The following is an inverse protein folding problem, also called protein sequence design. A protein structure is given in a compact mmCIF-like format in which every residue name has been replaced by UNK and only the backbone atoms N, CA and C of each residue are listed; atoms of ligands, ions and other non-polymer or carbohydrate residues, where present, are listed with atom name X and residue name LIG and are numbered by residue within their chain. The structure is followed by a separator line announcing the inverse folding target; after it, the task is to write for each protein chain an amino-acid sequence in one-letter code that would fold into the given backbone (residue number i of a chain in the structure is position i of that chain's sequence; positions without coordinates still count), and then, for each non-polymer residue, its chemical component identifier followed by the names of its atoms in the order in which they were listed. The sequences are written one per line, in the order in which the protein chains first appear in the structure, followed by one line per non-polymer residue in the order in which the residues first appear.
data_IF_442689181027
#
_entry.id   IF_442689181027
#
_cell.length_a   1.000
_cell.length_b   1.000
_cell.length_c   1.000
_cell.angle_alpha   90.00
_cell.angle_beta   90.00
_cell.angle_gamma   90.00
#
_symmetry.space_group_name_H-M   'P 1'
#
loop_
_entity.id
_entity.type
_entity.pdbx_description
1 polymer ?
#
# COMPACT_ATOMS: atom_id res chain seq x y z
N UNK A 1 -47.78 -4.25 -9.60
CA UNK A 1 -47.81 -5.47 -9.15
C UNK A 1 -46.73 -5.17 -8.04
N UNK A 2 -47.21 -5.89 -6.36
CA UNK A 2 -46.12 -5.89 -5.75
C UNK A 2 -45.32 -7.06 -5.59
N UNK A 3 -44.34 -7.25 -6.15
CA UNK A 3 -43.54 -8.68 -6.68
C UNK A 3 -42.99 -8.95 -4.83
N UNK A 4 -43.92 -9.92 -4.27
CA UNK A 4 -42.84 -10.40 -2.86
C UNK A 4 -42.02 -11.30 -3.01
N UNK A 5 -40.81 -11.01 -2.95
CA UNK A 5 -39.41 -12.23 -2.93
C UNK A 5 -39.62 -12.68 -1.59
N UNK A 6 -39.47 -14.30 -1.67
CA UNK A 6 -39.51 -15.67 -0.74
C UNK A 6 -38.44 -15.60 -0.12
N UNK A 7 -37.69 -15.88 0.98
CA UNK A 7 -36.52 -16.67 1.19
C UNK A 7 -36.97 -18.00 1.82
N UNK A 8 -35.79 -18.93 1.74
CA UNK A 8 -36.24 -20.06 2.14
C UNK A 8 -35.27 -20.55 3.85
N UNK A 9 -34.20 -19.66 3.56
CA UNK A 9 -33.26 -19.49 4.61
C UNK A 9 -32.50 -18.57 4.97
N UNK A 10 -32.05 -18.45 5.72
CA UNK A 10 -30.87 -16.77 5.99
C UNK A 10 -29.73 -17.05 5.38
N UNK A 11 -28.70 -16.49 5.09
CA UNK A 11 -27.44 -16.92 4.97
C UNK A 11 -26.42 -16.44 6.42
N UNK A 12 -25.48 -17.56 6.89
CA UNK A 12 -24.75 -17.30 7.98
C UNK A 12 -24.18 -15.65 8.29
N UNK A 13 -23.83 -14.81 6.99
CA UNK A 13 -23.46 -13.72 6.95
C UNK A 13 -24.63 -13.43 6.47
N UNK A 14 -25.43 -11.99 6.70
CA UNK A 14 -26.11 -10.66 5.87
C UNK A 14 -25.29 -9.36 5.93
N UNK A 15 -25.55 -8.80 4.91
CA UNK A 15 -24.84 -8.00 4.01
C UNK A 15 -26.48 -6.97 3.99
N UNK A 16 -26.34 -6.25 4.63
CA UNK A 16 -27.69 -4.98 4.36
C UNK A 16 -27.15 -3.70 3.40
N UNK A 17 -27.39 -3.84 2.60
CA UNK A 17 -27.33 -2.17 1.59
C UNK A 17 -27.92 -1.17 2.46
N UNK A 18 -27.96 -0.64 2.98
CA UNK A 18 -28.39 1.01 3.21
C UNK A 18 -29.23 1.95 2.11
N UNK A 19 -28.67 1.67 1.14
CA UNK A 19 -28.27 3.01 -0.26
C UNK A 19 -28.63 3.85 0.11
N UNK A 20 -27.57 4.18 0.42
CA UNK A 20 -27.70 6.19 0.80
C UNK A 20 -27.55 6.98 -0.38
N UNK A 21 -27.06 6.02 -1.71
CA UNK A 21 -27.35 6.92 -2.90
C UNK A 21 -28.81 7.28 -3.29
N UNK A 22 -29.59 6.50 -2.90
CA UNK A 22 -30.81 7.15 -3.47
C UNK A 22 -31.99 8.08 -2.18
N UNK A 23 -32.34 8.78 -2.73
CA UNK A 23 -33.05 10.13 -2.01
C UNK A 23 -34.13 9.88 -0.99
N UNK A 24 -34.95 8.61 -1.03
CA UNK A 24 -35.35 8.25 -0.26
C UNK A 24 -35.25 7.51 1.06
N UNK A 25 -34.13 6.55 0.72
CA UNK A 25 -33.35 5.97 2.28
C UNK A 25 -32.48 6.67 2.38
N UNK A 26 -32.04 8.26 1.83
CA UNK A 26 -31.51 9.25 3.26
C UNK A 26 -32.49 9.80 3.48
N UNK A 27 -33.39 10.00 3.06
CA UNK A 27 -34.67 10.68 3.66
C UNK A 27 -35.26 9.93 5.07
N UNK A 28 -35.26 8.40 4.68
CA UNK A 28 -35.21 7.35 5.82
C UNK A 28 -34.26 7.28 7.03
N UNK A 29 -32.85 7.72 7.26
CA UNK A 29 -31.94 7.73 7.55
C UNK A 29 -32.02 8.67 8.20
N UNK A 30 -32.05 9.99 7.72
CA UNK A 30 -32.33 11.76 8.52
C UNK A 30 -33.06 11.33 9.48
N UNK A 31 -34.30 11.03 8.97
CA UNK A 31 -35.50 11.36 9.98
C UNK A 31 -35.45 9.97 11.32
N UNK A 32 -35.26 8.57 10.82
CA UNK A 32 -34.39 7.75 12.17
C UNK A 32 -33.64 8.30 12.98
N UNK A 33 -32.28 8.79 12.04
CA UNK A 33 -31.39 8.88 12.97
C UNK A 33 -31.77 10.54 13.77
N UNK A 34 -32.79 10.83 13.21
CA UNK A 34 -32.88 12.81 14.17
C UNK A 34 -34.21 12.20 15.52
N UNK A 35 -34.95 10.44 15.16
CA UNK A 35 -36.04 10.44 16.25
C UNK A 35 -34.84 9.41 17.44
N UNK A 36 -33.82 8.97 16.85
CA UNK A 36 -33.46 7.33 17.61
C UNK A 36 -32.20 7.79 18.31
N UNK A 37 -31.20 8.67 17.72
CA UNK A 37 -30.11 8.69 18.43
C UNK A 37 -30.13 10.06 19.34
N UNK A 38 -29.79 9.61 20.12
CA UNK A 38 -29.49 10.35 21.34
C UNK A 38 -28.01 10.32 22.29
N UNK A 39 -27.18 11.07 21.25
CA UNK A 39 -25.66 11.40 21.89
C UNK A 39 -26.22 11.67 23.58
N UNK A 40 -25.30 10.90 24.93
CA UNK A 40 -26.14 12.06 25.96
C UNK A 40 -25.22 13.42 25.73
N UNK A 41 -25.59 14.17 26.75
CA UNK A 41 -25.26 15.20 26.54
C UNK A 41 -23.65 15.94 26.51
N UNK A 42 -23.39 16.12 25.63
CA UNK A 42 -21.66 16.43 24.94
C UNK A 42 -21.73 17.39 26.41
N UNK A 43 -20.46 16.71 27.64
CA UNK A 43 -19.66 18.07 27.79
C UNK A 43 -19.13 18.49 27.20
N UNK A 44 -18.85 19.56 26.59
CA UNK A 44 -18.18 20.18 25.85
C UNK A 44 -17.08 19.99 27.39
N UNK A 45 -16.05 20.30 26.92
CA UNK A 45 -14.97 20.15 28.15
C UNK A 45 -15.33 21.28 28.37
N UNK A 46 -15.07 21.95 29.65
CA UNK A 46 -15.31 23.46 30.52
C UNK A 46 -14.66 24.43 29.91
N UNK A 47 -13.18 23.54 29.35
CA UNK A 47 -12.79 24.73 28.21
C UNK A 47 -13.39 24.19 26.83
N UNK A 48 -13.78 24.87 26.21
CA UNK A 48 -13.70 25.58 24.48
C UNK A 48 -11.99 25.70 25.04
N UNK A 49 -11.09 25.30 23.76
CA UNK A 49 -9.98 26.10 23.90
C UNK A 49 -9.89 27.02 22.99
N UNK A 50 -10.57 28.29 24.09
CA UNK A 50 -10.80 29.42 23.68
C UNK A 50 -9.14 29.54 23.32
N UNK A 51 -9.01 29.44 22.12
CA UNK A 51 -7.77 30.57 21.94
C UNK A 51 -8.02 31.69 21.92
N UNK A 52 -7.85 32.26 23.54
CA UNK A 52 -7.69 33.82 23.93
C UNK A 52 -7.11 34.60 22.80
N UNK A 53 -7.14 35.09 21.76
CA UNK A 53 -6.89 36.04 20.83
C UNK A 53 -6.06 36.89 21.25
N UNK A 54 -4.67 36.47 21.32
CA UNK A 54 -3.48 37.15 22.15
C UNK A 54 -2.16 36.86 21.54
N UNK A 55 -2.11 35.88 20.15
CA UNK A 55 -0.31 35.10 20.27
C UNK A 55 -0.87 35.02 18.92
N UNK A 56 -0.29 35.47 17.81
CA UNK A 56 0.60 35.13 16.27
C UNK A 56 -0.04 33.97 15.72
N UNK A 57 -0.52 33.84 14.52
CA UNK A 57 -0.81 32.45 13.57
C UNK A 57 0.41 31.83 13.70
N UNK A 58 0.51 30.57 13.93
CA UNK A 58 1.64 29.77 14.38
C UNK A 58 1.66 29.01 12.41
N UNK A 59 2.77 29.17 12.08
CA UNK A 59 2.60 28.39 10.70
C UNK A 59 3.31 27.02 10.81
N UNK A 60 2.21 25.79 10.31
CA UNK A 60 2.41 24.64 10.82
C UNK A 60 4.11 24.10 10.39
N UNK A 61 4.04 23.44 11.28
CA UNK A 61 5.57 22.93 11.32
C UNK A 61 5.78 22.16 10.21
N UNK A 62 6.36 21.80 8.89
CA UNK A 62 6.89 21.09 8.08
C UNK A 62 6.78 19.49 7.94
N UNK A 63 7.40 19.12 9.15
CA UNK A 63 7.91 17.83 9.47
C UNK A 63 6.14 17.07 10.24
N UNK A 64 5.31 18.39 10.91
CA UNK A 64 4.64 17.71 11.48
C UNK A 64 4.30 16.46 12.69
N UNK A 65 4.01 15.22 13.37
CA UNK A 65 3.97 15.01 14.11
C UNK A 65 5.60 14.29 13.76
N UNK A 66 6.17 14.54 13.14
CA UNK A 66 7.70 13.60 13.01
C UNK A 66 8.70 14.39 13.03
N UNK A 67 8.51 15.65 13.73
CA UNK A 67 9.28 16.47 13.95
C UNK A 67 10.30 15.68 15.53
N UNK A 68 11.44 16.00 15.31
CA UNK A 68 12.92 15.75 16.01
C UNK A 68 12.80 16.23 17.41
N UNK A 69 12.47 17.73 17.02
CA UNK A 69 12.55 18.84 17.85
C UNK A 69 11.45 19.34 18.88
N UNK A 70 10.04 18.49 18.82
CA UNK A 70 9.19 18.96 19.08
C UNK A 70 8.71 20.16 20.01
N UNK A 71 9.47 19.60 21.78
CA UNK A 71 9.42 20.47 22.39
C UNK A 71 9.93 22.01 22.67
N UNK A 72 11.22 21.89 21.37
CA UNK A 72 11.42 23.30 21.19
C UNK A 72 11.30 24.00 20.10
N UNK A 73 10.58 23.19 18.93
CA UNK A 73 10.29 24.06 17.41
C UNK A 73 8.96 25.30 17.50
N UNK A 74 9.79 25.92 16.86
CA UNK A 74 8.82 27.03 16.53
C UNK A 74 7.78 27.44 15.80
N UNK A 75 7.18 26.33 15.73
CA UNK A 75 5.96 26.02 14.66
C UNK A 75 5.10 24.91 15.38
N UNK A 76 3.45 25.21 14.70
CA UNK A 76 2.68 24.38 15.56
C UNK A 76 2.63 22.84 14.61
N UNK A 77 2.50 21.90 16.01
CA UNK A 77 2.27 20.18 15.31
C UNK A 77 1.06 19.38 15.42
N UNK A 78 -0.07 20.43 15.61
CA UNK A 78 -1.19 19.49 15.87
C UNK A 78 -1.42 19.52 17.47
N UNK A 79 -2.57 19.13 17.63
CA UNK A 79 -2.57 18.87 19.18
C UNK A 79 -1.74 17.83 19.61
N UNK A 80 -0.68 18.34 20.92
CA UNK A 80 0.25 17.61 21.51
C UNK A 80 -0.35 16.26 22.22
N UNK A 81 -1.12 15.77 21.99
CA UNK A 81 -1.56 14.31 22.75
C UNK A 81 -3.02 14.10 22.28
N UNK A 82 -2.63 13.44 20.95
CA UNK A 82 -3.72 12.46 20.78
C UNK A 82 -4.40 11.78 21.13
N UNK A 83 -3.59 10.80 22.10
CA UNK A 83 -4.25 10.04 23.20
C UNK A 83 -4.54 10.17 24.15
N UNK A 84 -4.63 11.31 24.76
CA UNK A 84 -5.31 12.54 25.55
C UNK A 84 -6.33 12.87 25.47
N UNK A 85 -6.30 13.51 24.27
CA UNK A 85 -7.65 14.11 23.44
C UNK A 85 -8.49 12.73 23.15
N UNK A 86 -8.17 11.95 22.47
CA UNK A 86 -9.10 10.19 22.42
C UNK A 86 -9.39 9.99 23.27
N UNK A 87 -8.78 9.46 24.37
CA UNK A 87 -9.69 9.92 26.32
C UNK A 87 -10.44 10.31 26.88
N UNK A 88 -10.18 12.08 26.77
CA UNK A 88 -10.87 12.72 26.70
C UNK A 88 -12.35 12.60 25.96
N UNK A 89 -12.37 12.24 24.61
CA UNK A 89 -13.64 11.92 23.88
C UNK A 89 -14.41 10.59 24.36
N UNK A 90 -13.07 9.53 25.06
CA UNK A 90 -14.00 8.22 25.13
C UNK A 90 -14.51 8.45 26.46
N UNK A 91 -14.28 9.39 27.36
CA UNK A 91 -15.03 9.52 28.50
C UNK A 91 -16.34 9.44 28.92
N UNK A 92 -17.29 9.79 28.04
CA UNK A 92 -18.51 9.49 27.85
C UNK A 92 -19.09 8.13 27.15
N UNK A 93 -18.01 7.61 26.61
CA UNK A 93 -18.76 6.35 25.95
C UNK A 93 -18.72 4.77 27.10
N UNK A 94 -19.69 4.34 27.07
CA UNK A 94 -19.98 3.20 27.98
C UNK A 94 -20.76 3.88 29.44
N UNK A 95 -21.69 5.06 29.02
CA UNK A 95 -22.83 5.45 29.94
C UNK A 95 -23.93 4.78 29.28
N UNK A 96 -24.66 3.94 30.15
CA UNK A 96 -25.91 3.75 29.96
C UNK A 96 -26.87 4.29 29.39
N UNK A 97 -26.67 5.33 28.64
CA UNK A 97 -28.17 6.66 28.49
C UNK A 97 -27.51 6.92 26.74
N UNK A 98 -26.26 5.99 26.16
CA UNK A 98 -26.57 5.71 24.63
C UNK A 98 -27.60 5.36 23.88
N UNK A 99 -28.10 5.80 23.10
CA UNK A 99 -29.44 5.12 22.17
C UNK A 99 -29.10 4.83 20.80
N UNK A 100 -28.85 4.26 20.25
CA UNK A 100 -28.55 3.95 18.62
C UNK A 100 -29.47 2.79 17.86
N UNK A 101 -29.29 3.50 16.82
CA UNK A 101 -30.40 2.82 15.99
C UNK A 101 -30.32 1.76 15.65
N UNK A 102 -29.14 1.81 15.20
CA UNK A 102 -28.39 0.44 14.81
C UNK A 102 -28.36 -0.47 15.38
N UNK A 103 -29.21 -1.64 15.49
CA UNK A 103 -29.67 -2.82 16.46
C UNK A 103 -27.70 -3.82 16.21
N UNK A 104 -27.44 -4.27 17.78
CA UNK A 104 -26.19 -4.45 17.45
C UNK A 104 -26.27 -6.51 17.60
N UNK A 105 -27.67 -6.57 17.30
CA UNK A 105 -27.75 -7.55 17.55
C UNK A 105 -29.40 -8.39 17.14
N UNK A 106 -29.73 -9.08 16.41
CA UNK A 106 -31.38 -9.34 16.18
C UNK A 106 -31.04 -10.78 16.55
N UNK A 107 -33.01 -11.20 16.17
CA UNK A 107 -33.09 -12.68 16.08
C UNK A 107 -33.93 -12.91 14.89
N UNK A 108 -33.59 -13.71 14.29
CA UNK A 108 -34.26 -14.08 12.35
C UNK A 108 -34.87 -15.02 12.72
N UNK A 109 -36.35 -15.23 12.26
CA UNK A 109 -36.82 -16.43 11.49
C UNK A 109 -37.16 -16.94 10.57
N UNK A 110 -37.52 -17.39 9.69
CA UNK A 110 -37.88 -17.85 8.20
C UNK A 110 -39.48 -18.43 8.47
N UNK A 111 -40.57 -17.61 8.30
CA UNK A 111 -41.51 -18.47 8.23
C UNK A 111 -42.69 -18.12 7.34
N UNK A 112 -42.99 -19.33 6.10
CA UNK A 112 -44.03 -19.07 4.88
C UNK A 112 -42.81 -18.31 4.14
N UNK A 113 -41.78 -18.30 4.03
CA UNK A 113 -40.69 -17.50 2.70
C UNK A 113 -40.81 -16.60 3.43
N UNK A 114 -41.21 -15.90 4.06
CA UNK A 114 -40.48 -14.65 4.86
C UNK A 114 -39.66 -14.27 5.96
N UNK A 115 -38.62 -13.47 6.20
CA UNK A 115 -37.95 -13.21 7.31
C UNK A 115 -38.37 -11.91 8.33
N UNK A 116 -38.58 -12.95 9.16
CA UNK A 116 -39.08 -12.19 10.17
C UNK A 116 -37.80 -12.02 10.81
N UNK A 117 -37.71 -10.55 11.11
CA UNK A 117 -36.74 -10.04 12.33
C UNK A 117 -37.07 -8.99 13.78
N UNK A 118 -36.72 -9.50 14.97
CA UNK A 118 -36.71 -8.94 15.86
C UNK A 118 -35.51 -9.06 16.82
N UNK A 119 -35.64 -7.65 17.38
CA UNK A 119 -34.66 -7.89 18.77
C UNK A 119 -34.81 -8.05 20.17
N UNK A 120 -36.35 -8.60 20.08
CA UNK A 120 -36.82 -9.15 21.18
C UNK A 120 -36.29 -10.85 21.30
N UNK A 121 -36.29 -11.39 22.37
CA UNK A 121 -36.51 -12.74 22.02
C UNK A 121 -37.97 -13.22 21.93
N UNK A 122 -38.41 -13.91 21.11
CA UNK A 122 -39.44 -14.49 20.64
C UNK A 122 -39.43 -15.99 20.53
N UNK A 123 -40.54 -16.37 21.12
CA UNK A 123 -40.84 -17.73 21.55
C UNK A 123 -40.64 -18.90 20.22
N UNK A 124 -39.98 -19.82 20.26
CA UNK A 124 -39.43 -20.77 19.09
C UNK A 124 -38.35 -20.55 18.89
N UNK A 125 -37.73 -21.42 18.07
CA UNK A 125 -36.88 -21.35 17.55
C UNK A 125 -36.11 -20.43 16.14
N UNK A 126 -35.48 -20.04 16.70
CA UNK A 126 -34.66 -18.71 15.63
C UNK A 126 -33.20 -18.53 15.95
N UNK A 127 -32.51 -17.76 14.49
CA UNK A 127 -31.27 -17.79 14.89
C UNK A 127 -30.81 -16.17 15.20
N UNK A 128 -29.54 -16.13 16.24
CA UNK A 128 -29.12 -15.32 16.15
C UNK A 128 -28.43 -14.59 15.46
N UNK A 129 -28.23 -13.22 15.19
CA UNK A 129 -27.08 -12.19 14.13
C UNK A 129 -27.03 -11.38 15.06
N UNK A 130 -25.23 -11.47 15.51
CA UNK A 130 -24.80 -10.20 15.87
C UNK A 130 -24.06 -8.95 14.78
N UNK A 131 -24.15 -8.21 15.17
CA UNK A 131 -23.49 -7.43 14.03
C UNK A 131 -21.69 -7.54 14.21
N UNK A 132 -21.14 -7.46 13.15
CA UNK A 132 -20.19 -7.61 13.40
C UNK A 132 -18.97 -6.76 12.18
N UNK A 133 -19.60 -6.22 11.64
CA UNK A 133 -18.76 -4.71 10.46
C UNK A 133 -19.67 -3.98 10.07
N UNK A 134 -19.17 -3.02 9.82
CA UNK A 134 -20.13 -1.65 9.36
C UNK A 134 -19.52 -0.97 8.43
N UNK A 135 -19.44 -0.34 7.13
CA UNK A 135 -18.86 0.10 6.13
C UNK A 135 -19.93 1.77 6.05
N UNK A 136 -19.09 2.89 6.78
CA UNK A 136 -19.95 3.77 6.70
C UNK A 136 -18.75 5.23 5.85
N UNK A 137 -20.33 5.91 5.28
CA UNK A 137 -20.00 7.15 4.87
C UNK A 137 -19.41 8.45 5.90
N UNK A 138 -18.57 9.30 5.53
CA UNK A 138 -17.92 10.38 6.65
C UNK A 138 -18.49 11.95 5.83
N UNK A 139 -18.87 12.77 6.05
CA UNK A 139 -19.20 13.79 5.94
C UNK A 139 -18.41 14.48 6.54
N UNK A 140 -18.39 16.42 5.74
CA UNK A 140 -18.19 17.28 6.37
C UNK A 140 -19.43 18.23 7.10
N UNK A 141 -20.33 17.79 7.58
CA UNK A 141 -21.36 18.32 8.56
C UNK A 141 -21.64 19.63 7.23
N UNK A 142 -21.77 19.85 6.40
CA UNK A 142 -22.44 20.80 5.24
C UNK A 142 -22.89 20.31 4.49
N UNK A 143 -23.08 18.52 4.28
CA UNK A 143 -24.26 18.10 3.08
C UNK A 143 -22.99 17.59 2.19
N UNK A 144 -21.40 17.41 2.47
CA UNK A 144 -20.45 16.50 1.55
C UNK A 144 -20.06 15.75 2.32
N UNK A 145 -20.50 14.18 1.57
CA UNK A 145 -19.89 13.10 1.65
C UNK A 145 -17.88 12.86 1.10
N UNK A 146 -17.45 12.67 2.14
CA UNK A 146 -15.79 12.90 1.60
C UNK A 146 -15.41 11.60 1.37
N UNK A 147 -15.79 10.84 2.24
CA UNK A 147 -14.44 9.24 2.58
C UNK A 147 -15.42 8.19 2.66
N UNK A 148 -15.66 7.54 2.75
CA UNK A 148 -15.66 5.70 3.73
C UNK A 148 -14.52 5.66 5.04
N UNK A 149 -14.90 5.08 6.07
CA UNK A 149 -14.84 4.30 6.98
C UNK A 149 -14.90 2.58 7.13
N UNK A 150 -14.49 1.83 7.39
CA UNK A 150 -14.72 0.29 7.89
C UNK A 150 -14.50 0.22 9.83
N UNK A 151 -15.60 -0.18 9.95
CA UNK A 151 -15.28 -0.69 11.62
C UNK A 151 -15.73 -2.03 11.56
N UNK A 152 -14.39 -2.74 12.22
CA UNK A 152 -14.76 -4.29 12.44
C UNK A 152 -14.78 -4.61 13.98
N UNK A 153 -15.90 -5.91 14.40
CA UNK A 153 -15.88 -5.95 15.38
C UNK A 153 -14.73 -7.07 15.62
N UNK A 154 -13.77 -7.30 17.19
CA UNK A 154 -12.99 -8.17 17.47
C UNK A 154 -12.96 -8.61 18.50
N UNK A 155 -11.95 -9.85 18.86
CA UNK A 155 -12.37 -9.77 20.11
C UNK A 155 -11.12 -9.55 21.23
N UNK A 156 -10.29 -9.35 20.79
CA UNK A 156 -8.91 -8.58 21.69
C UNK A 156 -8.85 -8.11 22.92
N UNK A 157 -10.13 -6.43 22.65
CA UNK A 157 -10.38 -5.72 23.64
C UNK A 157 -11.66 -5.87 24.08
N UNK A 158 -12.03 -6.11 24.96
CA UNK A 158 -13.59 -6.05 25.41
C UNK A 158 -13.90 -4.98 25.85
N UNK A 159 -12.99 -3.92 26.20
CA UNK A 159 -13.12 -2.73 26.50
C UNK A 159 -13.73 -1.54 25.54
N UNK A 160 -12.45 -2.01 24.25
CA UNK A 160 -12.34 -1.21 22.58
C UNK A 160 -12.41 -2.37 21.41
N UNK A 161 -14.11 -3.24 21.69
CA UNK A 161 -14.42 -4.15 20.81
C UNK A 161 -14.69 -4.10 19.67
N UNK A 162 -13.82 -2.84 18.87
CA UNK A 162 -14.33 -2.42 17.06
C UNK A 162 -12.92 -1.80 16.60
N UNK A 163 -12.50 -1.80 15.89
CA UNK A 163 -11.10 -1.67 14.95
C UNK A 163 -11.95 -0.44 13.86
N UNK A 164 -11.50 0.59 14.21
CA UNK A 164 -11.81 1.54 12.72
C UNK A 164 -10.55 1.70 11.87
N UNK A 165 -11.16 1.60 10.54
CA UNK A 165 -10.20 1.72 9.84
C UNK A 165 -10.25 3.08 8.65
N UNK A 166 -9.35 3.98 8.51
CA UNK A 166 -9.56 4.85 7.75
C UNK A 166 -7.89 5.19 6.98
N UNK A 167 -8.57 4.41 5.61
CA UNK A 167 -7.31 4.66 4.92
C UNK A 167 -5.92 3.78 5.50
N UNK A 168 -5.05 4.39 6.26
CA UNK A 168 -3.90 4.35 6.87
C UNK A 168 -4.12 4.48 8.61
N UNK A 169 -4.97 4.77 8.67
CA UNK A 169 -5.60 5.20 10.32
C UNK A 169 -6.02 4.04 10.86
N UNK A 170 -5.67 2.98 11.58
CA UNK A 170 -6.21 2.38 12.28
C UNK A 170 -6.03 2.34 13.64
N UNK A 171 -7.49 2.49 14.51
CA UNK A 171 -7.72 2.57 15.86
C UNK A 171 -8.64 2.09 16.86
N UNK A 172 -8.50 1.34 18.20
CA UNK A 172 -9.75 0.84 18.62
C UNK A 172 -10.44 1.81 19.32
N UNK A 173 -11.76 1.19 19.26
CA UNK A 173 -12.83 2.15 19.54
C UNK A 173 -14.11 1.35 20.16
N UNK A 174 -14.80 2.23 21.21
CA UNK A 174 -15.89 1.69 22.07
C UNK A 174 -17.06 1.05 21.15
N UNK A 175 -18.29 0.05 21.86
CA UNK A 175 -19.57 -0.26 20.93
C UNK A 175 -19.96 0.82 20.57
N UNK A 176 -20.15 1.78 21.85
CA UNK A 176 -21.28 3.42 21.44
C UNK A 176 -20.88 4.34 19.98
N UNK A 177 -19.34 4.28 19.80
CA UNK A 177 -18.98 5.03 19.38
C UNK A 177 -18.97 4.62 17.97
N UNK A 178 -18.84 2.93 17.30
CA UNK A 178 -18.80 2.42 16.66
C UNK A 178 -20.40 2.52 16.03
N UNK A 179 -21.68 2.71 16.91
CA UNK A 179 -23.40 2.00 16.69
C UNK A 179 -23.74 3.84 16.27
N UNK A 180 -22.89 4.81 16.84
CA UNK A 180 -23.76 6.02 17.13
C UNK A 180 -23.47 6.37 15.66
N UNK A 181 -24.35 6.58 14.74
CA UNK A 181 -24.63 7.46 13.89
C UNK A 181 -25.11 9.00 13.86
N UNK A 182 -25.05 9.77 12.49
CA UNK A 182 -25.39 11.01 12.43
C UNK A 182 -26.02 11.67 11.34
N UNK A 183 -26.89 11.66 10.91
CA UNK A 183 -27.23 12.38 9.56
C UNK A 183 -26.46 13.40 9.04
N UNK A 184 -25.66 13.87 9.49
CA UNK A 184 -25.38 15.23 9.60
C UNK A 184 -23.58 14.84 8.65
N UNK A 185 -23.17 13.53 9.18
CA UNK A 185 -21.68 13.42 9.01
C UNK A 185 -21.27 12.21 9.16
N UNK A 186 -22.15 11.03 9.72
CA UNK A 186 -21.67 9.66 9.56
C UNK A 186 -22.95 8.74 9.34
N UNK A 187 -23.23 7.92 8.09
CA UNK A 187 -24.40 7.26 7.62
C UNK A 187 -23.51 5.89 7.29
N UNK A 188 -24.59 4.87 7.97
CA UNK A 188 -23.92 3.20 7.16
C UNK A 188 -24.43 3.67 5.87
N UNK A 189 -23.30 2.56 5.29
CA UNK A 189 -23.79 2.02 3.87
C UNK A 189 -23.27 0.41 3.48
N UNK A 190 -23.21 -0.36 4.91
CA UNK A 190 -23.91 -1.40 4.71
C UNK A 190 -23.62 -1.81 6.53
N UNK A 191 -23.94 -2.81 6.57
CA UNK A 191 -24.24 -3.38 7.97
C UNK A 191 -24.25 -5.20 7.92
N UNK A 192 -22.97 -5.34 8.05
CA UNK A 192 -22.60 -6.27 8.14
C UNK A 192 -22.74 -7.38 9.82
N UNK A 193 -23.84 -8.74 9.67
CA UNK A 193 -24.48 -9.01 10.88
C UNK A 193 -24.00 -10.96 10.25
N UNK A 194 -23.21 -11.51 11.28
CA UNK A 194 -22.99 -12.88 11.56
C UNK A 194 -24.16 -13.50 12.49
N UNK A 195 -24.22 -15.07 11.75
CA UNK A 195 -24.69 -16.10 13.00
C UNK A 195 -24.27 -16.49 13.75
N UNK A 196 -24.21 -16.66 15.01
CA UNK A 196 -23.69 -16.74 15.97
C UNK A 196 -23.83 -18.53 16.41
N UNK A 197 -24.34 -19.27 15.80
CA UNK A 197 -24.45 -20.40 15.33
C UNK A 197 -23.07 -21.04 14.41
N UNK A 198 -22.55 -20.27 13.63
CA UNK A 198 -21.82 -20.59 13.00
C UNK A 198 -20.76 -20.17 12.94
N UNK A 199 -20.31 -19.47 14.54
CA UNK A 199 -18.64 -18.93 14.91
C UNK A 199 -18.36 -18.27 13.74
N UNK A 200 -17.84 -16.92 14.03
CA UNK A 200 -16.52 -16.38 13.20
C UNK A 200 -15.61 -17.78 12.78
N UNK A 201 -15.72 -17.68 11.64
CA UNK A 201 -14.66 -18.43 11.10
C UNK A 201 -13.26 -17.94 11.67
N UNK A 202 -12.30 -18.39 12.64
CA UNK A 202 -11.27 -17.61 12.65
C UNK A 202 -10.41 -18.52 11.48
N UNK A 203 -10.13 -17.37 10.58
CA UNK A 203 -9.21 -17.87 9.57
C UNK A 203 -8.35 -18.43 10.44
N UNK A 204 -7.71 -19.97 9.89
CA UNK A 204 -6.14 -20.50 10.40
C UNK A 204 -5.69 -19.31 10.10
N UNK A 205 -4.06 -18.91 10.73
CA UNK A 205 -3.33 -18.12 10.39
C UNK A 205 -2.65 -18.27 8.95
N UNK A 206 -2.72 -20.15 9.34
CA UNK A 206 -1.71 -20.83 8.27
C UNK A 206 -2.26 -20.52 6.77
N UNK A 207 -1.76 -19.56 6.12
CA UNK A 207 -1.38 -19.45 4.81
C UNK A 207 -1.19 -20.68 4.30
N UNK A 208 -1.90 -20.85 3.07
CA UNK A 208 -1.46 -21.85 2.25
C UNK A 208 -0.01 -21.65 1.26
N UNK A 209 0.97 -22.65 1.57
CA UNK A 209 2.35 -22.03 1.53
C UNK A 209 2.50 -21.99 -0.17
N UNK A 210 2.90 -21.17 -0.53
CA UNK A 210 3.37 -21.21 -2.15
C UNK A 210 3.98 -22.05 -2.83
N UNK A 211 3.62 -23.03 -3.36
CA UNK A 211 4.20 -24.44 -4.15
C UNK A 211 5.97 -23.72 -4.71
N UNK A 212 6.99 -24.03 -4.54
CA UNK A 212 7.87 -24.28 -5.53
C UNK A 212 7.66 -24.44 -6.73
N UNK A 213 6.51 -25.23 -7.26
CA UNK A 213 6.37 -25.69 -8.55
C UNK A 213 5.73 -23.92 -9.58
N UNK A 214 5.92 -22.86 -8.53
CA UNK A 214 5.59 -21.40 -9.70
C UNK A 214 6.95 -21.19 -10.56
N UNK A 215 8.25 -21.66 -10.34
CA UNK A 215 8.93 -21.21 -10.94
C UNK A 215 8.91 -22.87 -12.00
N UNK A 216 8.13 -23.81 -11.95
CA UNK A 216 8.38 -25.02 -12.66
C UNK A 216 7.13 -24.79 -13.91
N UNK A 217 6.11 -24.01 -13.32
CA UNK A 217 4.68 -24.28 -14.14
C UNK A 217 4.40 -23.48 -14.90
N UNK A 218 5.52 -21.96 -14.97
CA UNK A 218 5.24 -20.92 -15.92
C UNK A 218 5.62 -21.10 -16.92
N UNK A 219 4.43 -20.53 -18.28
CA UNK A 219 4.28 -20.60 -18.95
C UNK A 219 4.51 -19.49 -20.22
N UNK A 220 5.34 -19.15 -20.92
CA UNK A 220 6.18 -18.12 -21.55
C UNK A 220 4.70 -17.52 -22.34
N UNK A 221 4.01 -16.59 -22.45
CA UNK A 221 2.97 -15.90 -23.09
C UNK A 221 3.58 -15.61 -24.32
N UNK A 222 4.56 -15.53 -24.72
CA UNK A 222 5.16 -15.45 -26.07
C UNK A 222 5.35 -16.38 -27.28
N UNK A 223 5.17 -17.58 -26.62
CA UNK A 223 5.31 -19.22 -27.29
C UNK A 223 6.84 -19.83 -27.24
N UNK A 224 8.19 -19.00 -27.04
CA UNK A 224 9.15 -19.34 -26.95
C UNK A 224 9.43 -19.67 -25.62
N UNK A 225 9.01 -21.23 -25.08
CA UNK A 225 9.24 -21.67 -24.25
C UNK A 225 10.99 -22.18 -23.62
N UNK A 226 11.80 -21.96 -24.42
CA UNK A 226 13.31 -22.36 -24.68
C UNK A 226 13.78 -21.70 -22.91
N UNK A 227 14.08 -20.43 -22.80
CA UNK A 227 14.60 -19.67 -21.87
C UNK A 227 13.79 -20.26 -20.47
N UNK A 228 12.41 -19.94 -20.37
CA UNK A 228 11.42 -20.79 -18.96
C UNK A 228 12.41 -22.25 -19.24
N UNK A 229 12.43 -23.35 -19.89
CA UNK A 229 12.90 -24.92 -19.73
C UNK A 229 14.48 -24.60 -18.85
N UNK A 230 15.02 -23.66 -19.32
CA UNK A 230 16.54 -23.70 -18.17
C UNK A 230 16.11 -23.14 -17.37
N UNK A 231 15.23 -22.11 -17.23
CA UNK A 231 15.17 -22.29 -15.56
C UNK A 231 14.07 -22.80 -14.94
N UNK A 232 13.47 -23.85 -15.35
CA UNK A 232 12.80 -24.62 -14.62
C UNK A 232 13.43 -25.84 -13.44
N UNK A 233 14.74 -26.02 -13.74
CA UNK A 233 16.00 -27.26 -13.40
C UNK A 233 16.96 -26.46 -12.20
N UNK A 234 15.98 -25.12 -11.56
CA UNK A 234 17.41 -24.14 -11.46
C UNK A 234 17.06 -24.74 -9.50
N UNK A 235 18.29 -24.82 -8.66
CA UNK A 235 17.88 -24.83 -7.75
C UNK A 235 17.32 -23.62 -6.93
N UNK A 236 16.67 -23.39 -6.02
CA UNK A 236 15.63 -22.30 -5.83
C UNK A 236 16.25 -21.98 -4.50
N UNK A 237 16.93 -20.66 -4.20
CA UNK A 237 17.57 -19.97 -2.88
C UNK A 237 16.37 -20.75 -1.48
N UNK A 238 17.05 -21.02 -0.14
CA UNK A 238 16.86 -20.98 1.09
C UNK A 238 16.38 -20.04 1.76
N UNK A 239 16.68 -20.56 3.18
CA UNK A 239 16.46 -19.47 4.60
C UNK A 239 17.77 -18.98 4.94
N UNK A 240 17.83 -17.72 4.99
CA UNK A 240 19.46 -16.93 5.07
C UNK A 240 20.18 -16.91 3.73
N UNK A 241 20.19 -17.57 2.64
CA UNK A 241 20.67 -17.25 1.00
C UNK A 241 20.28 -15.51 0.21
N UNK A 242 21.24 -15.00 -0.12
CA UNK A 242 21.06 -14.03 -0.60
C UNK A 242 20.55 -14.38 -1.99
N UNK A 243 19.49 -12.71 -2.39
CA UNK A 243 18.70 -13.25 -3.74
C UNK A 243 19.52 -11.49 -4.51
N UNK A 244 20.21 -11.00 -5.32
CA UNK A 244 20.15 -10.01 -6.04
C UNK A 244 18.82 -9.94 -6.58
N UNK A 245 17.97 -8.68 -6.50
CA UNK A 245 16.79 -8.40 -7.18
C UNK A 245 16.66 -6.75 -7.48
N UNK A 246 16.40 -6.35 -8.51
CA UNK A 246 16.01 -4.88 -9.53
C UNK A 246 14.58 -5.14 -10.28
N UNK A 247 14.23 -4.31 -10.26
CA UNK A 247 12.73 -4.21 -10.95
C UNK A 247 12.39 -3.11 -12.20
N UNK A 248 11.81 -3.04 -13.30
CA UNK A 248 11.70 -2.25 -14.00
C UNK A 248 10.27 -1.67 -14.27
N UNK A 249 10.06 -0.51 -14.64
CA UNK A 249 8.96 -0.17 -14.95
C UNK A 249 8.55 0.93 -15.89
N UNK A 250 7.45 1.08 -16.21
CA UNK A 250 6.57 1.48 -17.34
C UNK A 250 5.54 2.78 -16.70
N UNK A 251 5.64 3.56 -17.76
CA UNK A 251 4.21 4.46 -17.34
C UNK A 251 2.93 4.07 -18.46
N UNK A 252 1.90 3.91 -17.47
CA UNK A 252 0.36 3.21 -18.31
C UNK A 252 -0.48 4.46 -17.23
N UNK A 253 -1.59 4.61 -19.02
CA UNK A 253 -2.76 6.19 -19.41
C UNK A 253 -3.45 5.53 -18.02
N UNK A 254 -3.51 5.95 -16.64
CA UNK A 254 -4.98 6.13 -16.07
C UNK A 254 -5.29 7.43 -15.22
N UNK A 255 -6.07 7.50 -15.00
CA UNK A 255 -6.77 8.50 -14.01
C UNK A 255 -6.07 9.16 -12.94
N UNK A 256 -4.87 8.31 -12.46
CA UNK A 256 -3.49 8.55 -11.63
C UNK A 256 -2.05 8.97 -12.16
N UNK A 257 -1.91 8.73 -13.68
CA UNK A 257 -0.68 8.25 -13.95
C UNK A 257 0.48 7.35 -13.12
N UNK A 258 -0.05 6.25 -12.88
CA UNK A 258 0.47 5.24 -12.55
C UNK A 258 2.17 4.53 -13.28
N UNK A 259 2.78 4.37 -12.31
CA UNK A 259 3.67 3.17 -13.17
C UNK A 259 3.27 2.00 -12.48
N UNK A 260 3.50 0.91 -13.51
CA UNK A 260 3.60 -0.41 -13.78
C UNK A 260 4.48 -1.19 -13.74
N UNK A 261 5.09 -2.34 -13.36
CA UNK A 261 5.97 -3.01 -13.22
C UNK A 261 6.28 -3.75 -14.58
N UNK A 262 7.54 -3.91 -15.37
CA UNK A 262 7.37 -4.14 -16.85
C UNK A 262 8.51 -4.97 -17.01
N UNK A 263 9.43 -5.11 -16.13
CA UNK A 263 10.27 -5.99 -15.65
C UNK A 263 10.57 -6.54 -14.67
N UNK A 264 11.15 -7.99 -13.93
CA UNK A 264 11.72 -8.25 -12.37
C UNK A 264 12.72 -9.01 -12.92
N UNK A 265 14.11 -8.98 -12.10
CA UNK A 265 15.14 -9.65 -12.28
C UNK A 265 15.52 -9.97 -10.74
N UNK A 266 15.77 -11.64 -10.68
CA UNK A 266 16.21 -11.59 -9.68
C UNK A 266 17.41 -12.66 -9.99
N UNK A 267 18.59 -12.76 -9.14
CA UNK A 267 20.10 -13.42 -9.11
C UNK A 267 20.38 -14.17 -8.34
N UNK A 268 20.85 -15.10 -8.13
CA UNK A 268 21.51 -15.61 -6.96
C UNK A 268 22.59 -15.69 -6.09
N UNK A 269 22.94 -15.72 -4.74
CA UNK A 269 23.96 -15.38 -3.80
C UNK A 269 24.90 -14.58 -4.53
N UNK A 270 25.66 -15.66 -5.98
CA UNK A 270 26.73 -15.52 -6.65
C UNK A 270 26.40 -14.41 -7.51
N UNK A 271 25.21 -14.06 -7.90
CA UNK A 271 24.93 -13.53 -8.92
C UNK A 271 25.11 -13.75 -10.18
N UNK A 272 25.66 -15.44 -10.50
CA UNK A 272 25.89 -15.97 -11.78
C UNK A 272 24.67 -16.39 -12.55
N UNK A 273 23.61 -17.31 -11.56
CA UNK A 273 22.53 -17.65 -11.87
C UNK A 273 21.76 -16.34 -12.02
N UNK A 274 20.70 -16.36 -13.20
CA UNK A 274 19.67 -16.15 -13.15
C UNK A 274 18.64 -16.56 -12.71
N UNK A 275 17.39 -16.13 -11.78
CA UNK A 275 16.44 -16.89 -11.17
C UNK A 275 15.05 -16.74 -11.66
N UNK A 276 14.94 -15.48 -11.97
CA UNK A 276 13.88 -14.76 -12.50
C UNK A 276 14.32 -13.49 -13.27
N UNK A 277 13.96 -13.72 -14.55
CA UNK A 277 13.72 -12.15 -15.18
C UNK A 277 12.92 -12.47 -16.68
N UNK A 278 12.01 -11.45 -15.66
CA UNK A 278 10.40 -11.89 -16.18
C UNK A 278 9.57 -10.51 -16.82
N UNK A 279 9.42 -10.68 -17.73
CA UNK A 279 8.88 -9.73 -18.15
C UNK A 279 7.40 -9.52 -18.19
N UNK A 280 6.66 -8.62 -17.79
CA UNK A 280 5.42 -8.40 -17.48
C UNK A 280 4.62 -8.14 -18.34
N UNK A 281 3.27 -8.49 -19.01
CA UNK A 281 2.33 -8.08 -20.02
C UNK A 281 1.72 -7.35 -19.01
N UNK A 282 1.27 -6.16 -20.06
CA UNK A 282 0.08 -4.75 -19.69
C UNK A 282 -1.27 -5.57 -19.55
N UNK A 283 -2.61 -5.49 -18.25
CA UNK A 283 -3.69 -5.82 -18.45
C UNK A 283 -4.51 -5.36 -19.46
N UNK A 284 -5.73 -6.01 -19.45
CA UNK A 284 -6.70 -5.62 -20.76
C UNK A 284 -7.41 -4.40 -20.30
N UNK A 285 -6.97 -3.73 -21.35
CA UNK A 285 -7.38 -1.89 -21.35
C UNK A 285 -6.11 -1.19 -20.84
N UNK A 286 -5.10 -1.38 -20.32
CA UNK A 286 -3.71 -0.64 -20.14
C UNK A 286 -3.22 0.02 -21.67
N UNK A 287 -3.62 1.36 -21.41
CA UNK A 287 -2.46 1.65 -22.45
C UNK A 287 -1.09 2.58 -22.35
N UNK A 288 -0.18 1.83 -22.72
CA UNK A 288 1.28 2.31 -22.24
C UNK A 288 1.78 3.79 -22.55
N UNK A 289 1.64 4.27 -21.83
CA UNK A 289 2.19 6.22 -22.17
C UNK A 289 3.97 6.25 -22.53
N UNK A 290 4.33 5.46 -22.01
CA UNK A 290 5.41 5.71 -21.94
C UNK A 290 6.48 4.60 -21.08
N UNK A 291 7.06 3.46 -22.51
CA UNK A 291 8.36 2.47 -21.75
C UNK A 291 9.18 2.71 -20.77
N UNK A 292 9.82 4.21 -20.83
CA UNK A 292 10.87 4.45 -19.84
C UNK A 292 12.31 3.80 -20.32
N UNK A 293 12.19 3.74 -21.73
CA UNK A 293 13.09 2.23 -22.26
C UNK A 293 14.71 2.77 -22.12
N UNK A 294 15.14 4.23 -22.16
CA UNK A 294 16.51 5.01 -21.73
C UNK A 294 17.00 4.26 -19.85
N UNK A 295 15.65 4.31 -18.91
CA UNK A 295 15.67 3.77 -18.18
C UNK A 295 15.66 2.43 -17.54
N UNK A 296 14.40 1.96 -17.91
CA UNK A 296 13.85 0.76 -18.03
C UNK A 296 14.82 -0.51 -18.65
N UNK A 297 14.60 -0.41 -19.93
CA UNK A 297 15.42 -1.27 -21.04
C UNK A 297 14.31 -1.91 -22.05
N UNK A 298 13.23 -1.50 -21.59
CA UNK A 298 11.83 -2.25 -21.92
C UNK A 298 11.62 -1.75 -23.36
N UNK A 299 11.37 -2.24 -24.44
CA UNK A 299 10.43 -2.34 -25.75
C UNK A 299 9.59 -2.73 -25.65
N UNK A 300 8.46 -1.83 -26.53
CA UNK A 300 7.14 -2.12 -27.07
C UNK A 300 6.80 -3.63 -27.27
N UNK A 301 7.94 -4.12 -28.18
CA UNK A 301 7.54 -5.55 -28.85
C UNK A 301 8.26 -6.48 -27.81
N UNK A 302 8.67 -6.32 -26.32
CA UNK A 302 9.42 -6.96 -25.19
C UNK A 302 7.75 -7.86 -24.35
N UNK A 303 7.00 -6.66 -24.32
CA UNK A 303 5.71 -6.56 -23.60
C UNK A 303 4.34 -7.41 -24.65
N UNK A 304 4.95 -7.64 -25.96
CA UNK A 304 3.88 -7.96 -27.13
C UNK A 304 3.32 -9.69 -26.86
N UNK A 305 2.64 -10.56 -26.59
CA UNK A 305 2.70 -11.63 -26.88
C UNK A 305 2.93 -12.20 -28.27
N UNK A 306 2.79 -11.52 -29.27
CA UNK A 306 2.72 -11.94 -30.85
C UNK A 306 4.55 -11.56 -30.95
N UNK A 307 5.38 -10.70 -30.22
CA UNK A 307 6.46 -10.36 -30.74
C UNK A 307 8.02 -10.89 -30.20
N UNK A 308 7.43 -10.96 -28.41
CA UNK A 308 8.54 -10.56 -27.49
C UNK A 308 9.22 -12.01 -27.52
N UNK A 309 10.77 -11.66 -27.74
CA UNK A 309 11.70 -12.90 -27.40
C UNK A 309 12.00 -13.01 -26.35
N UNK A 310 11.63 -12.28 -25.24
CA UNK A 310 11.50 -12.42 -23.80
C UNK A 310 10.73 -13.76 -23.12
N UNK A 311 11.08 -13.81 -21.77
CA UNK A 311 10.27 -14.72 -21.33
C UNK A 311 9.09 -13.67 -20.61
N UNK A 312 7.83 -13.94 -21.64
CA UNK A 312 6.84 -13.09 -20.84
C UNK A 312 6.04 -13.72 -20.23
N UNK A 313 5.35 -13.38 -18.90
CA UNK A 313 4.28 -13.54 -17.77
C UNK A 313 3.62 -12.60 -17.54
N UNK A 314 2.75 -13.26 -16.51
CA UNK A 314 1.55 -12.37 -15.79
C UNK A 314 2.35 -11.81 -14.77
N UNK A 315 2.35 -10.44 -13.99
CA UNK A 315 2.26 -9.84 -12.59
C UNK A 315 1.80 -10.83 -11.78
N UNK A 316 0.59 -11.23 -11.63
CA UNK A 316 0.45 -12.62 -10.70
C UNK A 316 1.28 -13.80 -10.58
N UNK A 317 2.02 -13.76 -11.81
CA UNK A 317 2.85 -15.21 -12.14
C UNK A 317 4.57 -14.39 -11.23
N UNK A 318 4.77 -13.16 -11.61
CA UNK A 318 5.63 -12.99 -10.97
C UNK A 318 5.94 -12.81 -9.42
N UNK A 319 4.38 -12.25 -9.14
CA UNK A 319 4.17 -11.59 -7.61
C UNK A 319 4.38 -13.57 -6.97
N UNK A 320 4.09 -14.38 -7.18
CA UNK A 320 4.00 -15.90 -6.59
C UNK A 320 5.33 -16.21 -6.24
N UNK A 321 6.17 -15.98 -7.29
CA UNK A 321 7.70 -16.45 -7.42
C UNK A 321 8.26 -15.40 -6.58
N UNK A 322 8.42 -14.23 -6.45
CA UNK A 322 8.74 -13.18 -5.56
C UNK A 322 8.34 -13.60 -3.72
N UNK A 323 6.98 -13.53 -3.89
CA UNK A 323 6.37 -14.33 -2.76
C UNK A 323 7.15 -15.55 -2.02
N UNK A 324 7.07 -16.54 -3.30
CA UNK A 324 7.36 -17.90 -2.36
C UNK A 324 9.11 -17.32 -1.91
N UNK A 325 9.88 -16.84 -2.45
CA UNK A 325 11.14 -16.74 -1.84
C UNK A 325 11.21 -15.78 -0.91
N UNK A 326 10.00 -14.81 -0.37
CA UNK A 326 10.38 -14.21 0.80
C UNK A 326 9.83 -15.54 1.56
N UNK A 327 8.80 -16.02 1.28
CA UNK A 327 8.07 -17.32 2.23
C UNK A 327 9.03 -18.54 2.78
N UNK A 328 10.38 -18.31 2.07
CA UNK A 328 11.53 -19.37 2.13
C UNK A 328 12.44 -18.86 2.96
N UNK A 329 12.47 -17.23 3.43
CA UNK A 329 13.33 -16.64 4.19
C UNK A 329 14.38 -16.12 3.66
N UNK A 330 14.24 -15.82 2.32
CA UNK A 330 15.65 -15.49 1.77
C UNK A 330 15.80 -13.72 1.94
N UNK A 331 17.11 -13.84 1.61
CA UNK A 331 17.26 -11.80 1.96
C UNK A 331 17.37 -11.52 0.65
N UNK A 332 17.10 -10.18 0.43
CA UNK A 332 16.76 -9.38 -0.61
C UNK A 332 18.26 -8.36 -0.28
N UNK A 333 18.81 -8.39 -1.80
CA UNK A 333 19.85 -7.40 -1.75
C UNK A 333 19.21 -6.59 -2.78
N UNK A 334 19.25 -5.48 -3.02
CA UNK A 334 19.04 -4.24 -4.15
C UNK A 334 19.32 -3.17 -3.79
N UNK A 335 18.78 -1.85 -4.80
CA UNK A 335 19.37 -0.34 -4.77
C UNK A 335 17.96 0.24 -4.79
N UNK A 336 17.60 1.04 -3.76
CA UNK A 336 16.45 1.14 -3.34
C UNK A 336 15.01 0.31 -3.29
N UNK A 337 15.57 -0.60 -2.66
CA UNK A 337 14.43 -2.06 -2.74
C UNK A 337 12.61 -1.11 -2.49
N UNK A 338 13.16 0.01 -1.23
CA UNK A 338 11.79 0.03 -1.27
C UNK A 338 10.57 0.33 -2.24
N UNK A 339 11.11 0.94 -3.13
CA UNK A 339 10.54 1.87 -4.22
C UNK A 339 9.94 0.09 -5.35
N UNK A 340 10.88 -0.93 -5.26
CA UNK A 340 10.12 -1.85 -6.04
C UNK A 340 9.18 -2.64 -5.63
N UNK A 341 9.49 -3.11 -4.36
CA UNK A 341 8.46 -4.03 -3.42
C UNK A 341 7.15 -2.85 -3.03
N UNK A 342 7.19 -1.92 -3.28
CA UNK A 342 5.98 -0.75 -3.35
C UNK A 342 5.18 -0.84 -4.69
N UNK A 343 6.09 -1.12 -5.75
CA UNK A 343 5.51 -1.27 -7.58
C UNK A 343 4.86 -2.50 -7.49
N UNK A 344 5.74 -3.95 -6.62
CA UNK A 344 5.23 -4.96 -7.26
C UNK A 344 4.03 -5.37 -5.92
N UNK A 345 3.40 -4.37 -5.14
CA UNK A 345 2.89 -4.49 -4.19
C UNK A 345 3.37 -6.05 -3.67
N UNK A 346 4.10 -5.79 -2.56
CA UNK A 346 4.59 -6.98 -2.16
C UNK A 346 5.25 -6.07 -0.36
N UNK A 347 4.83 -6.90 0.61
CA UNK A 347 5.74 -5.99 2.08
C UNK A 347 6.51 -7.21 2.30
N UNK A 348 7.58 -6.99 2.19
CA UNK A 348 9.38 -7.75 2.48
C UNK A 348 9.17 -7.23 3.86
N UNK A 349 9.63 -8.42 4.94
CA UNK A 349 9.88 -7.94 6.21
C UNK A 349 11.18 -7.19 6.00
N UNK A 350 11.61 -6.68 6.85
CA UNK A 350 12.93 -5.24 6.89
C UNK A 350 14.07 -6.30 7.05
N UNK A 351 14.06 -7.60 7.70
CA UNK A 351 14.83 -8.17 8.25
C UNK A 351 15.59 -9.08 7.07
N UNK A 352 14.42 -9.26 6.07
CA UNK A 352 14.92 -9.91 4.33
C UNK A 352 15.07 -9.01 3.63
N UNK A 353 15.64 -7.67 4.13
CA UNK A 353 15.86 -6.68 3.20
C UNK A 353 17.05 -6.14 3.52
N UNK A 354 18.16 -5.73 2.09
CA UNK A 354 19.35 -5.10 2.40
C UNK A 354 19.70 -3.94 1.24
N UNK A 355 18.92 -3.27 1.81
CA UNK A 355 19.45 -1.44 0.59
C UNK A 355 20.45 -1.42 0.18
N UNK A 356 21.04 -1.59 -0.50
CA UNK A 356 22.72 -0.93 -1.14
C UNK A 356 22.74 0.85 -0.98
N UNK A 357 21.50 1.10 -0.68
CA UNK A 357 21.54 3.05 -1.22
C UNK A 357 21.60 3.41 0.27
N UNK A 358 20.86 2.20 1.60
CA UNK A 358 21.23 2.94 3.24
C UNK A 358 22.47 2.07 3.57
N UNK A 359 23.27 1.60 2.53
CA UNK A 359 24.34 0.94 3.49
C UNK A 359 25.48 1.97 3.16
N UNK A 360 25.07 2.62 2.16
CA UNK A 360 26.51 3.85 1.85
C UNK A 360 25.92 5.19 2.42
N UNK A 361 24.31 5.44 2.97
CA UNK A 361 24.02 6.38 3.73
C UNK A 361 24.73 7.26 4.93
N UNK A 362 25.10 8.30 5.04
CA UNK A 362 25.18 9.39 6.01
C UNK A 362 23.69 9.70 6.44
N UNK A 363 23.28 9.86 7.60
CA UNK A 363 22.27 10.08 7.94
C UNK A 363 22.00 11.97 7.61
N UNK A 364 20.99 12.46 7.39
CA UNK A 364 20.63 13.37 6.92
C UNK A 364 21.51 13.81 5.92
N UNK A 365 22.37 13.10 4.91
CA UNK A 365 22.98 13.73 3.64
C UNK A 365 22.25 12.83 2.24
N UNK A 366 22.38 13.31 1.31
CA UNK A 366 22.17 12.84 0.23
C UNK A 366 22.27 11.23 -0.16
N UNK A 367 21.36 10.30 -1.10
CA UNK A 367 21.60 9.18 -1.52
C UNK A 367 22.08 9.50 -2.55
N UNK A 368 22.86 8.21 -2.62
CA UNK A 368 23.69 7.82 -4.36
C UNK A 368 22.83 7.14 -5.24
N UNK A 369 23.35 6.95 -6.45
CA UNK A 369 22.56 5.80 -7.79
C UNK A 369 23.02 4.80 -7.43
N UNK A 370 22.97 4.23 -8.27
CA UNK A 370 23.60 2.55 -8.40
C UNK A 370 25.11 2.88 -8.98
N UNK A 371 24.63 3.76 -10.06
CA UNK A 371 25.82 4.00 -11.15
C UNK A 371 26.85 4.60 -10.54
N UNK A 372 26.86 5.87 -9.52
CA UNK A 372 28.05 6.20 -9.33
C UNK A 372 28.65 5.51 -8.05
N UNK A 373 27.88 4.58 -7.06
CA UNK A 373 28.70 3.64 -6.31
C UNK A 373 29.07 2.57 -7.30
N UNK A 374 28.68 2.02 -8.30
CA UNK A 374 29.71 1.35 -8.91
C UNK A 374 30.55 1.60 -9.29
N UNK A 375 30.50 3.07 -10.24
CA UNK A 375 31.74 3.77 -10.36
C UNK A 375 33.09 3.78 -9.43
N UNK A 376 32.23 4.58 -8.35
CA UNK A 376 33.27 4.74 -7.05
C UNK A 376 33.89 3.66 -6.59
N UNK A 377 33.16 2.49 -5.76
CA UNK A 377 33.49 1.44 -5.01
C UNK A 377 34.18 0.27 -6.06
N UNK A 378 33.56 0.37 -7.32
CA UNK A 378 33.68 -0.99 -7.81
C UNK A 378 34.64 -0.41 -8.90
N UNK A 379 35.10 0.12 -9.80
CA UNK A 379 35.55 0.81 -11.10
C UNK A 379 35.02 0.24 -12.08
N UNK A 380 33.31 0.07 -11.88
CA UNK A 380 32.85 -0.78 -12.90
C UNK A 380 31.75 0.55 -13.39
N UNK A 381 31.48 0.78 -14.79
CA UNK A 381 30.75 1.56 -15.43
C UNK A 381 29.42 0.79 -16.05
N UNK A 382 28.20 0.67 -14.84
CA UNK A 382 26.99 0.03 -15.56
C UNK A 382 26.01 1.25 -16.70
N UNK A 383 24.30 0.85 -17.15
CA UNK A 383 23.95 1.52 -17.29
C UNK A 383 24.28 2.93 -18.68
N UNK A 384 25.54 2.37 -19.52
CA UNK A 384 26.04 3.01 -20.40
C UNK A 384 25.15 3.73 -21.61
N UNK A 385 24.23 2.62 -21.40
CA UNK A 385 23.15 2.69 -22.30
C UNK A 385 21.51 2.52 -22.18
N UNK A 386 21.13 1.30 -22.37
CA UNK A 386 20.08 1.68 -21.95
C UNK A 386 20.13 0.52 -20.48
N UNK A 387 19.64 0.69 -19.80
CA UNK A 387 19.70 -0.06 -18.10
C UNK A 387 19.16 -1.75 -18.58
N UNK A 388 20.23 -2.48 -17.54
CA UNK A 388 19.70 -3.84 -17.78
C UNK A 388 19.48 -4.43 -16.26
N UNK A 389 18.08 -4.66 -16.05
CA UNK A 389 18.04 -5.14 -14.53
C UNK A 389 18.57 -6.54 -13.74
N UNK A 390 19.18 -7.40 -14.76
CA UNK A 390 19.85 -8.80 -14.52
C UNK A 390 21.30 -7.93 -14.03
N UNK A 391 21.92 -6.66 -14.56
CA UNK A 391 23.34 -6.00 -14.03
C UNK A 391 23.04 -5.07 -12.57
N UNK A 392 21.91 -4.69 -12.82
CA UNK A 392 21.85 -3.89 -11.76
C UNK A 392 21.52 -4.85 -10.50
N UNK A 393 20.84 -5.87 -10.16
CA UNK A 393 20.75 -6.63 -9.41
C UNK A 393 21.85 -7.62 -9.03
N UNK A 394 22.86 -7.89 -10.25
CA UNK A 394 24.05 -8.41 -9.70
C UNK A 394 24.91 -7.19 -9.29
N UNK A 395 24.89 -5.92 -9.27
CA UNK A 395 26.28 -4.73 -9.14
C UNK A 395 25.59 -4.20 -7.57
N UNK A 396 24.23 -4.59 -7.17
CA UNK A 396 24.02 -4.28 -5.98
C UNK A 396 24.12 -5.62 -4.96
N UNK A 397 24.50 -6.73 -5.30
CA UNK A 397 25.09 -7.68 -4.61
C UNK A 397 26.73 -7.74 -4.23
N UNK A 398 27.36 -6.99 -5.58
CA UNK A 398 28.92 -7.07 -5.35
C UNK A 398 28.76 -5.50 -4.58
N UNK A 399 28.35 -4.17 -4.51
CA UNK A 399 28.34 -3.44 -3.66
C UNK A 399 27.91 -3.77 -1.85
N UNK A 400 27.06 -4.62 -1.50
CA UNK A 400 26.60 -5.38 -0.50
C UNK A 400 27.87 -5.94 -0.03
N UNK A 401 28.72 -6.71 -0.76
CA UNK A 401 29.83 -7.58 -0.88
C UNK A 401 31.43 -6.56 -0.41
N UNK A 402 31.52 -5.75 -1.16
CA UNK A 402 32.06 -4.34 -0.76
C UNK A 402 32.09 -3.89 0.72
N UNK A 403 30.37 -3.25 0.78
CA UNK A 403 30.16 -2.99 1.96
C UNK A 403 30.09 -4.09 3.34
N UNK A 404 30.44 -4.81 3.66
CA UNK A 404 30.80 -6.52 3.92
C UNK A 404 32.16 -6.30 4.51
N UNK A 405 33.48 -6.05 3.34
CA UNK A 405 34.74 -5.88 3.20
C UNK A 405 35.34 -4.75 3.92
N UNK A 406 34.75 -3.35 3.48
CA UNK A 406 34.95 -2.51 4.06
C UNK A 406 33.93 -2.48 5.56
N UNK A 407 33.52 -3.03 6.12
CA UNK A 407 32.68 -2.90 7.39
C UNK A 407 33.66 -3.93 8.54
N UNK A 408 34.06 -4.99 7.74
CA UNK A 408 35.30 -5.37 8.45
C UNK A 408 36.29 -5.20 8.76
N UNK A 409 36.71 -4.58 7.59
CA UNK A 409 38.33 -3.98 7.79
C UNK A 409 38.22 -2.49 8.46
N UNK A 410 37.47 -2.09 9.06
CA UNK A 410 37.07 -0.92 9.52
C UNK A 410 37.33 0.31 8.99
N UNK A 411 37.12 0.54 7.49
CA UNK A 411 37.83 1.67 6.44
C UNK A 411 36.59 2.35 5.70
N UNK A 412 35.31 1.36 6.36
CA UNK A 412 33.86 2.17 5.96
C UNK A 412 33.63 3.54 6.33
N UNK A 413 34.06 4.06 7.57
CA UNK A 413 33.90 5.58 7.48
C UNK A 413 34.84 6.68 6.68
N UNK A 414 35.46 6.06 6.17
CA UNK A 414 36.88 6.83 5.54
C UNK A 414 36.23 6.43 3.94
N UNK A 415 36.01 5.60 3.78
CA UNK A 415 35.05 5.61 2.32
C UNK A 415 34.31 6.72 2.35
N UNK A 416 33.03 6.24 3.16
CA UNK A 416 32.02 7.16 2.84
C UNK A 416 32.25 8.43 2.87
N UNK A 417 33.66 9.21 3.69
CA UNK A 417 33.83 10.51 4.04
C UNK A 417 34.42 10.96 2.37
N UNK A 418 34.83 9.59 1.66
CA UNK A 418 35.45 9.89 0.12
C UNK A 418 34.24 10.11 -0.99
N UNK A 419 33.68 9.38 -0.50
CA UNK A 419 32.13 9.36 -1.26
C UNK A 419 31.43 10.52 -1.01
N UNK A 420 31.28 10.81 -0.18
CA UNK A 420 30.93 12.10 -0.10
C UNK A 420 31.19 13.49 -0.66
N UNK A 421 32.86 13.12 -0.57
CA UNK A 421 33.59 14.12 -0.97
C UNK A 421 33.38 14.54 -2.34
N UNK A 422 33.33 13.42 -3.57
CA UNK A 422 33.59 13.15 -4.94
C UNK A 422 32.17 13.05 -5.08
N UNK A 423 31.05 12.78 -4.52
CA UNK A 423 29.94 12.68 -4.85
C UNK A 423 29.65 14.18 -5.18
N UNK A 424 29.75 15.36 -4.56
CA UNK A 424 29.33 16.52 -4.24
C UNK A 424 29.97 17.37 -5.64
N UNK A 425 30.98 16.72 -6.03
CA UNK A 425 32.10 17.19 -7.25
C UNK A 425 30.65 16.54 -8.35
N UNK A 426 30.98 15.27 -8.31
CA UNK A 426 30.19 14.55 -9.52
C UNK A 426 28.83 15.21 -10.18
N UNK A 427 28.25 15.95 -9.25
CA UNK A 427 27.20 16.67 -10.04
C UNK A 427 27.47 17.87 -10.47
N UNK A 428 28.52 18.67 -10.09
CA UNK A 428 29.32 19.64 -10.46
C UNK A 428 29.61 19.60 -12.38
N UNK A 429 29.92 18.29 -12.54
CA UNK A 429 30.21 17.56 -13.82
C UNK A 429 29.29 17.12 -14.46
N UNK A 430 27.71 17.25 -13.72
CA UNK A 430 26.70 16.17 -14.42
C UNK A 430 25.26 17.30 -15.07
N UNK A 431 25.41 18.35 -14.04
CA UNK A 431 24.74 19.60 -14.04
C UNK A 431 25.09 19.92 -15.33
N UNK A 432 26.87 20.49 -15.55
CA UNK A 432 27.19 20.59 -16.95
C UNK A 432 27.18 19.93 -18.11
N UNK A 433 27.32 18.14 -18.08
CA UNK A 433 26.98 17.99 -19.02
C UNK A 433 25.27 17.57 -19.65
N UNK A 434 24.19 17.84 -18.35
CA UNK A 434 22.83 17.93 -18.63
C UNK A 434 22.33 19.64 -18.94
N UNK A 435 23.04 20.46 -18.83
CA UNK A 435 22.73 21.76 -19.45
C UNK A 435 23.17 22.00 -20.78
N UNK A 436 24.68 21.33 -21.21
CA UNK A 436 25.52 21.23 -22.49
C UNK A 436 24.55 20.49 -22.97
N UNK A 437 23.50 19.12 -22.76
CA UNK A 437 22.62 18.53 -23.52
C UNK A 437 21.71 19.61 -23.65
N UNK A 438 20.85 19.98 -22.88
CA UNK A 438 19.56 20.82 -22.64
C UNK A 438 19.71 22.09 -23.67
N UNK A 439 21.01 22.91 -23.78
CA UNK A 439 21.48 23.77 -24.82
C UNK A 439 21.88 23.21 -26.24
N UNK A 440 21.99 21.43 -26.43
CA UNK A 440 22.32 20.91 -27.72
C UNK A 440 20.90 21.15 -28.10
N UNK A 441 20.10 20.49 -27.27
CA UNK A 441 18.84 20.15 -27.25
C UNK A 441 17.55 21.65 -28.03
N UNK A 442 18.57 23.02 -27.72
CA UNK A 442 17.31 24.07 -27.87
C UNK A 442 18.19 24.16 -29.25
N UNK A 443 19.66 23.98 -29.63
CA UNK A 443 20.14 24.36 -30.77
C UNK A 443 19.88 23.73 -31.76
N UNK A 444 19.16 22.41 -31.27
CA UNK A 444 18.68 21.61 -32.64
C UNK A 444 17.58 21.88 -33.33
N UNK A 445 16.74 22.43 -32.33
CA UNK A 445 15.22 23.00 -32.71
C UNK A 445 15.66 24.35 -33.37
N UNK A 446 16.22 24.97 -33.13
CA UNK A 446 16.63 26.57 -34.15
C UNK A 446 17.15 26.06 -35.14
N UNK A 447 17.78 25.30 -35.90
CA UNK A 447 18.38 24.71 -36.96
C UNK A 447 17.54 24.05 -38.06
N UNK A 448 16.16 23.41 -37.44
CA UNK A 448 15.18 23.14 -38.27
C UNK A 448 14.35 24.06 -38.87
N UNK A 449 14.34 25.36 -38.82
CA UNK A 449 13.48 26.47 -38.96
C UNK A 449 13.60 27.27 -39.89
N UNK A 450 14.91 27.26 -40.78
CA UNK A 450 15.46 28.45 -41.64
C UNK A 450 15.73 27.79 -42.79
N UNK A 451 15.28 26.63 -43.60
CA UNK A 451 15.30 26.52 -45.38
C UNK A 451 14.12 26.38 -45.55
N UNK A 452 13.11 27.01 -45.70
CA UNK A 452 12.10 26.47 -46.00
C UNK A 452 10.99 27.93 -46.44
N UNK A 453 11.95 29.13 -47.45
CA UNK A 453 11.04 29.89 -48.27
C UNK A 453 12.05 30.92 -48.56
N UNK A 454 12.37 30.48 -49.86
CA UNK A 454 12.27 31.37 -51.28
C UNK A 454 13.55 30.31 -52.02
#
# INVERSE_FOLDING_TARGET
MDDTRRVHKLAPVLLIDTNPTSPRFVEFWEKQLKLSELRPRYRVPEKECSLESGGRTERPCRYGVSCRNRLYCKYSHGTADWDLECATWLEDTGCDDWKHFVAPSFRAKVANGLAILSETVTEGESDCYELVAIVAAVGDGNGQWTHSIVMIKDDEDPNLPWCLFNDVLVTRIHTDEALHMDSRWKIPLVLCYANEKYGFMKVAETRLPIPCSVFQTDTNLAGNDEVARVRRCLEIPGEGEYVGIDAEFINISNEHERKSVGRVSCVNSTGEQVIIDDYVVTCEGDVVDDYLTQYSGIMEDDLNPSKSTKHLTTLKRVYLKVLHLVERGCIFVGHALVNDFSALNIHVPVKQMIDTVELFRVPQQRLFSLQFLAWHLLGEKIQLGIHDSVEDARVALKLFRKWKELSRDGSLESVLNSLYTTGNKWDGASIIHHLLRKALRHCRSFQAMEICSL
#
